data_IF_161567864348
#
_entry.id   IF_161567864348
#
_cell.length_a   1.000
_cell.length_b   1.000
_cell.length_c   1.000
_cell.angle_alpha   90.00
_cell.angle_beta   90.00
_cell.angle_gamma   90.00
#
_symmetry.space_group_name_H-M   'P 1'
#
loop_
_entity.id
_entity.type
_entity.pdbx_description
1 polymer ?
#
# COMPACT_ATOMS: atom_id res chain seq x y z
N UNK A 1 10.29 19.35 1.55
CA UNK A 1 10.55 18.00 1.83
C UNK A 1 10.78 18.13 3.87
N UNK A 2 10.17 16.98 4.17
CA UNK A 2 10.43 16.76 5.68
C UNK A 2 11.93 16.04 5.67
N UNK A 3 12.69 16.12 6.88
CA UNK A 3 13.87 16.07 6.55
C UNK A 3 13.93 14.15 6.62
N UNK A 4 13.07 13.49 6.81
CA UNK A 4 12.76 11.75 6.71
C UNK A 4 12.20 11.88 5.98
N UNK A 5 11.99 12.61 4.59
CA UNK A 5 11.29 11.93 3.38
C UNK A 5 12.11 10.95 2.75
N UNK A 6 11.77 10.25 2.16
CA UNK A 6 12.49 9.58 1.18
C UNK A 6 13.25 10.02 0.17
N UNK A 7 14.40 10.15 -0.65
CA UNK A 7 15.04 10.72 -2.17
C UNK A 7 15.14 9.52 -2.74
N UNK A 8 15.39 8.73 -2.32
CA UNK A 8 15.78 7.47 -3.14
C UNK A 8 14.74 6.45 -3.82
N UNK A 9 13.77 6.57 -3.12
CA UNK A 9 12.37 5.45 -3.29
C UNK A 9 10.81 6.10 -2.79
N UNK A 10 9.88 5.80 -3.44
CA UNK A 10 7.95 6.44 -3.24
C UNK A 10 8.21 5.66 -2.07
N UNK A 11 6.81 6.73 -1.66
CA UNK A 11 6.52 6.67 -0.15
C UNK A 11 5.35 5.03 -0.16
N UNK A 12 5.96 4.43 0.75
CA UNK A 12 4.81 3.28 1.04
C UNK A 12 3.49 3.88 0.67
N UNK A 13 2.53 2.92 0.02
CA UNK A 13 1.00 3.38 -0.16
C UNK A 13 -0.01 2.76 0.87
N UNK A 14 -0.87 3.10 1.67
CA UNK A 14 -1.61 2.65 2.45
C UNK A 14 -2.96 2.86 2.22
N UNK A 15 -3.59 2.00 2.40
CA UNK A 15 -5.09 2.30 2.37
C UNK A 15 -5.85 2.55 3.79
N UNK A 16 -6.42 3.62 4.01
CA UNK A 16 -7.16 3.46 5.67
C UNK A 16 -9.15 3.33 4.98
N UNK A 17 -9.24 1.88 5.21
CA UNK A 17 -10.75 1.38 5.00
C UNK A 17 -11.44 2.33 5.90
N UNK A 18 -13.22 2.61 5.93
CA UNK A 18 -13.73 2.93 6.23
C UNK A 18 -14.22 2.55 8.05
N UNK A 19 -13.33 1.36 8.50
CA UNK A 19 -13.41 1.09 9.68
C UNK A 19 -11.57 1.62 10.59
N UNK A 20 -11.20 2.46 10.16
CA UNK A 20 -10.37 2.74 10.33
C UNK A 20 -9.14 2.31 10.44
N UNK A 21 -9.00 1.01 9.78
CA UNK A 21 -7.60 -0.02 9.52
C UNK A 21 -6.83 0.80 8.54
N UNK A 22 -5.68 -0.21 8.86
CA UNK A 22 -4.54 0.47 7.69
C UNK A 22 -4.09 -0.69 6.57
N UNK A 23 -4.21 -1.02 5.69
CA UNK A 23 -3.31 -1.71 4.93
C UNK A 23 -2.26 -1.94 4.04
N UNK A 24 -1.34 -2.11 3.98
CA UNK A 24 0.07 -2.13 2.91
C UNK A 24 -1.08 -2.35 1.50
N UNK A 25 -0.33 -1.83 0.55
CA UNK A 25 -0.93 -1.45 -0.94
C UNK A 25 0.76 -1.73 -1.57
N UNK A 26 0.20 -2.92 -2.37
CA UNK A 26 1.49 -3.22 -3.35
C UNK A 26 1.66 -2.32 -4.28
N UNK A 27 2.80 -2.14 -4.74
CA UNK A 27 2.86 -0.94 -5.63
C UNK A 27 4.42 0.21 -5.12
N UNK A 28 4.81 1.22 -6.14
CA UNK A 28 4.97 2.71 -5.88
C UNK A 28 4.13 4.00 -6.68
N UNK A 29 3.08 3.46 -7.11
CA UNK A 29 2.11 4.75 -7.65
C UNK A 29 0.83 3.74 -7.06
N UNK A 30 -0.03 4.84 -7.00
CA UNK A 30 -1.51 4.78 -6.90
C UNK A 30 -2.44 3.64 -8.03
N UNK A 31 -1.45 3.81 -9.83
CA UNK A 31 -2.37 2.60 -10.80
C UNK A 31 -1.82 1.32 -10.24
N UNK A 32 -0.67 1.38 -9.87
CA UNK A 32 -0.04 0.04 -9.57
C UNK A 32 -0.96 -0.80 -8.47
N UNK A 33 -0.95 0.53 -7.46
CA UNK A 33 -1.53 -0.46 -6.35
C UNK A 33 -3.39 -0.94 -6.67
N UNK A 34 -4.20 0.25 -7.03
CA UNK A 34 -5.04 -0.50 -7.44
C UNK A 34 -5.22 -1.42 -8.57
N UNK A 35 -4.03 -1.55 -9.86
CA UNK A 35 -4.49 -2.95 -10.47
C UNK A 35 -3.94 -4.15 -10.03
N UNK A 36 -2.99 -4.04 -8.73
CA UNK A 36 -2.30 -5.38 -8.11
C UNK A 36 -3.59 -5.73 -7.26
N UNK A 37 -4.34 -5.00 -6.76
CA UNK A 37 -5.57 -5.42 -5.20
C UNK A 37 -7.02 -5.69 -6.58
N UNK A 38 -7.00 -4.91 -7.46
CA UNK A 38 -7.96 -5.68 -8.74
C UNK A 38 -8.35 -7.16 -9.08
N UNK A 39 -6.77 -7.45 -9.25
CA UNK A 39 -6.03 -9.05 -9.99
C UNK A 39 -6.12 -9.81 -8.70
N UNK A 40 -6.01 -9.32 -7.55
CA UNK A 40 -5.82 -10.22 -6.57
C UNK A 40 -6.09 -11.81 -6.40
N UNK A 41 -7.28 -11.71 -6.45
CA UNK A 41 -8.43 -12.65 -6.52
C UNK A 41 -8.66 -13.19 -7.68
N UNK A 42 -7.74 -12.78 -8.63
CA UNK A 42 -8.22 -13.84 -10.31
C UNK A 42 -7.44 -14.71 -10.01
N UNK A 43 -7.54 -15.78 -11.05
CA UNK A 43 -7.05 -17.64 -11.33
C UNK A 43 -5.75 -17.29 -11.83
N UNK A 44 -5.58 -16.47 -12.35
CA UNK A 44 -3.97 -16.02 -12.75
C UNK A 44 -3.71 -14.88 -12.90
N UNK A 45 -3.29 -14.59 -12.06
CA UNK A 45 -2.99 -12.80 -11.32
C UNK A 45 -1.81 -12.34 -12.32
N UNK A 46 -1.39 -12.69 -12.92
CA UNK A 46 -0.13 -12.09 -13.83
C UNK A 46 -0.57 -12.50 -15.04
N UNK A 47 -1.28 -13.08 -15.71
CA UNK A 47 -1.71 -12.71 -16.91
C UNK A 47 -2.68 -11.13 -16.52
N UNK A 48 -3.97 -11.83 -16.07
CA UNK A 48 -4.56 -10.48 -15.45
C UNK A 48 -3.66 -9.36 -15.55
N UNK A 49 -2.84 -8.96 -14.15
CA UNK A 49 -2.51 -7.74 -14.05
C UNK A 49 -1.50 -7.58 -15.82
N UNK A 50 -0.91 -8.03 -16.54
CA UNK A 50 -0.33 -7.82 -17.88
C UNK A 50 -1.22 -7.09 -18.57
N UNK A 51 -2.74 -7.79 -18.91
CA UNK A 51 -3.29 -7.15 -19.44
C UNK A 51 -3.92 -5.85 -19.15
N UNK A 52 -4.19 -5.59 -18.04
CA UNK A 52 -4.85 -4.54 -17.34
C UNK A 52 -3.60 -3.28 -17.29
N UNK A 53 -2.39 -3.65 -17.27
CA UNK A 53 -1.47 -2.49 -18.06
C UNK A 53 -1.38 -2.54 -19.24
N UNK A 54 -1.26 -3.37 -20.22
CA UNK A 54 -1.98 -3.11 -21.37
C UNK A 54 -2.70 -2.19 -21.52
N UNK A 55 -3.80 -2.38 -21.03
CA UNK A 55 -5.50 -1.25 -21.32
C UNK A 55 -5.23 0.04 -20.38
N UNK A 56 -4.39 -0.34 -19.34
CA UNK A 56 -4.01 1.56 -18.56
C UNK A 56 -3.04 2.43 -19.73
N UNK A 57 -1.89 1.54 -20.52
CA UNK A 57 -1.37 2.02 -21.54
C UNK A 57 -1.62 2.78 -22.30
N UNK A 58 -2.92 2.04 -23.33
CA UNK A 58 -3.70 2.25 -24.50
C UNK A 58 -4.59 3.89 -23.96
N UNK A 59 -5.03 3.88 -22.21
CA UNK A 59 -5.43 4.98 -21.73
C UNK A 59 -4.52 6.02 -21.40
N UNK A 60 -3.37 5.92 -21.18
CA UNK A 60 -2.20 7.40 -21.25
C UNK A 60 -1.90 7.00 -19.94
N UNK A 61 -2.13 5.83 -19.29
CA UNK A 61 -1.78 5.65 -17.84
C UNK A 61 -0.76 3.97 -17.29
N UNK A 62 0.37 4.60 -17.96
CA UNK A 62 1.53 3.48 -18.23
C UNK A 62 1.78 2.87 -16.25
N UNK A 63 1.66 1.77 -16.09
CA UNK A 63 2.49 1.39 -15.20
C UNK A 63 3.66 1.07 -15.46
N UNK A 64 4.84 1.59 -14.07
CA UNK A 64 5.86 1.11 -14.08
C UNK A 64 6.73 0.03 -14.86
N UNK A 65 5.65 -1.02 -14.17
CA UNK A 65 6.29 -2.57 -14.32
C UNK A 65 4.56 -3.07 -14.93
N UNK A 66 4.85 -4.21 -15.65
CA UNK A 66 4.36 -5.07 -16.30
C UNK A 66 4.28 -6.68 -15.59
N UNK A 67 4.94 -7.22 -14.89
CA UNK A 67 4.94 -8.36 -14.03
C UNK A 67 4.45 -7.92 -12.51
N UNK A 68 3.51 -8.79 -12.47
CA UNK A 68 2.54 -9.03 -11.07
C UNK A 68 3.86 -9.08 -10.07
N UNK A 69 4.74 -9.99 -10.14
CA UNK A 69 5.72 -10.55 -9.26
C UNK A 69 7.08 -9.21 -8.94
N UNK A 70 7.03 -8.36 -10.34
CA UNK A 70 7.49 -7.32 -10.11
C UNK A 70 6.85 -5.80 -9.09
N UNK A 71 5.99 -5.67 -8.93
CA UNK A 71 5.14 -4.79 -8.17
C UNK A 71 5.44 -5.21 -6.72
N UNK A 72 6.22 -3.82 -6.18
CA UNK A 72 6.99 -3.42 -5.61
C UNK A 72 6.33 -4.09 -3.91
N UNK A 73 5.95 -5.36 -3.34
CA UNK A 73 5.79 -4.67 -1.90
C UNK A 73 5.50 -3.77 -0.59
N UNK A 74 3.75 -3.97 -0.05
CA UNK A 74 3.47 -2.20 0.33
C UNK A 74 4.10 -2.46 1.73
N UNK A 75 5.07 -3.41 2.08
CA UNK A 75 5.74 -3.15 3.57
C UNK A 75 6.21 -2.16 4.04
N UNK A 76 5.04 -1.88 5.12
CA UNK A 76 5.24 -0.31 6.41
C UNK A 76 6.16 -0.98 7.46
N UNK A 77 7.14 -0.39 7.92
CA UNK A 77 8.27 -0.62 9.10
C UNK A 77 7.72 -0.76 10.58
N UNK A 78 6.66 0.49 9.91
CA UNK A 78 5.69 0.68 11.55
C UNK A 78 4.25 0.01 11.03
N UNK A 79 3.71 -0.80 11.92
CA UNK A 79 2.45 -1.07 11.81
C UNK A 79 1.29 -0.29 12.62
N UNK A 80 0.44 0.99 12.15
CA UNK A 80 -0.10 2.06 12.26
C UNK A 80 -1.17 1.51 13.58
N UNK A 81 -1.94 0.35 13.29
CA UNK A 81 -2.53 -0.34 14.14
C UNK A 81 -2.11 -0.37 15.59
N UNK A 82 -1.06 -1.14 15.64
CA UNK A 82 -0.25 -1.63 16.42
C UNK A 82 0.40 -0.18 17.46
N UNK A 83 0.83 0.49 16.34
CA UNK A 83 1.42 1.86 17.47
C UNK A 83 0.07 2.72 18.27
N UNK A 84 -1.34 2.68 17.19
CA UNK A 84 -2.24 2.85 17.57
C UNK A 84 -2.74 2.93 19.27
N UNK A 85 -2.93 1.37 19.11
CA UNK A 85 -3.20 0.66 20.42
C UNK A 85 -1.95 1.42 21.63
N UNK A 86 -0.53 0.82 21.14
CA UNK A 86 0.27 0.98 22.14
C UNK A 86 0.19 2.93 22.83
N UNK A 87 -0.08 3.61 21.46
CA UNK A 87 -0.20 5.30 22.11
C UNK A 87 -1.50 5.01 22.78
N UNK A 88 -2.33 4.37 22.81
CA UNK A 88 -3.48 4.62 23.43
C UNK A 88 -3.81 3.84 25.55
N UNK A 89 -2.75 2.55 25.04
CA UNK A 89 -2.26 2.28 26.36
C UNK A 89 -1.67 3.27 26.97
N UNK A 90 -0.40 3.40 26.59
CA UNK A 90 0.18 4.58 27.24
C UNK A 90 -0.15 5.60 28.04
N UNK A 91 -1.21 6.43 27.29
CA UNK A 91 -2.07 7.36 27.91
C UNK A 91 -2.83 7.10 28.79
N UNK A 92 -3.49 5.92 29.10
CA UNK A 92 -4.11 5.73 29.55
C UNK A 92 -3.26 4.76 31.16
N UNK A 93 -1.84 4.39 31.16
CA UNK A 93 -1.31 4.19 32.19
C UNK A 93 -0.64 5.79 32.41
N UNK A 94 -0.73 6.73 31.88
CA UNK A 94 -0.41 8.09 32.30
C UNK A 94 -1.84 8.51 33.31
N UNK A 95 -3.12 8.26 32.91
CA UNK A 95 -3.96 8.41 33.69
C UNK A 95 -4.32 8.04 34.57
N UNK A 96 -3.84 6.72 35.03
CA UNK A 96 -4.21 5.74 36.03
C UNK A 96 -5.17 4.78 35.77
N UNK A 97 -5.58 4.08 34.54
CA UNK A 97 -6.46 3.72 34.18
C UNK A 97 -6.24 2.48 33.48
N UNK A 98 -5.50 1.72 34.13
CA UNK A 98 -5.08 0.10 34.07
C UNK A 98 -6.14 -0.48 34.06
#
# INVERSE_FOLDING_TARGET
>A
MHPDEPTDRPWPLVELDTEFSYWGMMGSILAEACAADQVRYEPDRRIAFSRLADRLAELGLPLGVRDYDAVRDGEFTVDPDELTEELIDAERVKRGLA
#
